data_IF_196521937641
#
_entry.id   IF_196521937641
#
_cell.length_a   1.000
_cell.length_b   1.000
_cell.length_c   1.000
_cell.angle_alpha   90.00
_cell.angle_beta   90.00
_cell.angle_gamma   90.00
#
_symmetry.space_group_name_H-M   'P 1'
#
loop_
_entity.id
_entity.type
_entity.pdbx_description
1 polymer ?
#
# COMPACT_ATOMS: atom_id res chain seq x y z
N UNK A 1 -7.90 -11.56 17.34
CA UNK A 1 -6.61 -10.61 16.32
C UNK A 1 -6.20 -10.97 15.13
N UNK A 2 -6.14 -10.12 13.75
CA UNK A 2 -5.79 -10.53 12.76
C UNK A 2 -4.16 -10.41 13.05
N UNK A 3 -3.66 -11.91 12.41
CA UNK A 3 -2.01 -11.53 12.02
C UNK A 3 -1.96 -11.04 10.86
N UNK A 4 -1.35 -10.56 10.78
CA UNK A 4 -0.76 -9.17 10.01
C UNK A 4 0.61 -9.90 9.05
N UNK A 5 0.32 -10.27 7.77
CA UNK A 5 1.34 -11.27 7.12
C UNK A 5 2.26 -10.16 5.78
N UNK A 6 3.11 -10.38 6.07
CA UNK A 6 4.13 -9.08 5.24
C UNK A 6 4.38 -9.86 4.24
N UNK A 7 4.31 -9.25 2.90
CA UNK A 7 5.16 -9.88 1.74
C UNK A 7 6.67 -9.75 2.17
N UNK A 8 7.68 -11.28 1.82
CA UNK A 8 8.73 -11.74 2.02
C UNK A 8 10.11 -10.21 2.30
N UNK A 9 10.97 -9.97 2.64
CA UNK A 9 11.66 -8.96 3.11
C UNK A 9 11.49 -7.95 3.29
N UNK A 10 9.74 -7.88 3.68
CA UNK A 10 9.03 -6.34 3.79
C UNK A 10 9.49 -6.30 5.69
N UNK A 11 9.44 -5.16 6.03
CA UNK A 11 9.43 -4.51 7.46
C UNK A 11 7.81 -4.20 7.38
N UNK A 12 7.92 -3.83 9.41
CA UNK A 12 7.09 -3.09 9.71
C UNK A 12 6.90 -1.18 9.25
N UNK A 13 8.13 -1.03 9.21
CA UNK A 13 8.49 0.01 8.95
C UNK A 13 8.15 0.67 7.66
N UNK A 14 8.28 -0.56 6.56
CA UNK A 14 7.94 -0.40 5.06
C UNK A 14 6.72 -0.11 4.84
N UNK A 15 5.73 -1.40 5.81
CA UNK A 15 4.35 -1.35 5.99
C UNK A 15 3.83 -0.04 6.03
N UNK A 16 4.43 0.65 7.19
CA UNK A 16 3.87 1.92 7.74
C UNK A 16 4.15 2.97 6.86
N UNK A 17 5.35 3.10 5.97
CA UNK A 17 5.48 4.22 4.64
C UNK A 17 4.54 3.82 3.50
N UNK A 18 4.26 2.69 3.63
CA UNK A 18 3.78 2.42 2.58
C UNK A 18 2.07 2.84 2.75
N UNK A 19 1.07 2.53 4.11
CA UNK A 19 0.11 3.32 4.40
C UNK A 19 0.09 4.83 4.31
N UNK A 20 1.33 5.53 4.45
CA UNK A 20 1.84 7.07 4.17
C UNK A 20 1.14 7.27 2.59
N UNK A 21 1.90 6.18 2.03
CA UNK A 21 1.72 6.57 0.72
C UNK A 21 0.55 6.57 0.28
N UNK A 22 -0.45 5.59 0.38
CA UNK A 22 -1.80 5.19 -0.03
C UNK A 22 -2.94 6.42 0.47
N UNK A 23 -2.76 6.99 2.10
CA UNK A 23 -3.50 7.82 2.54
C UNK A 23 -3.61 9.27 1.59
N UNK A 24 -2.07 9.41 1.30
CA UNK A 24 -2.33 10.91 0.25
C UNK A 24 -2.30 10.58 -0.85
N UNK A 25 -2.28 9.55 -1.41
CA UNK A 25 -2.89 9.49 -2.54
C UNK A 25 -4.62 9.53 -2.61
N UNK A 26 -5.22 8.82 -1.38
CA UNK A 26 -6.48 8.69 -1.41
C UNK A 26 -6.89 10.28 -0.81
N UNK A 27 -6.19 11.06 -0.33
CA UNK A 27 -6.47 12.74 0.42
C UNK A 27 -6.58 13.26 -1.09
N UNK A 28 -5.91 13.14 -1.89
CA UNK A 28 -5.44 13.81 -3.42
C UNK A 28 -6.90 13.23 -4.11
N UNK A 29 -7.48 12.50 -4.04
CA UNK A 29 -9.44 11.67 -4.08
C UNK A 29 -10.39 12.43 -3.20
N UNK A 30 -9.84 13.17 -2.63
CA UNK A 30 -10.83 13.02 -1.16
C UNK A 30 -11.82 12.01 -0.67
N UNK A 31 -11.15 11.32 -0.49
CA UNK A 31 -11.04 9.82 0.13
C UNK A 31 -11.03 9.51 1.53
N UNK A 32 -11.50 9.04 2.14
CA UNK A 32 -10.98 8.91 4.09
C UNK A 32 -11.75 6.91 3.76
N UNK A 33 -10.46 6.37 4.38
CA UNK A 33 -10.73 5.25 4.58
C UNK A 33 -9.72 4.89 6.26
N UNK A 34 -10.58 3.86 6.65
CA UNK A 34 -9.83 3.89 8.30
C UNK A 34 -8.47 3.17 7.87
N UNK A 35 -7.48 2.66 9.27
CA UNK A 35 -6.88 2.11 9.32
C UNK A 35 -6.67 1.06 8.95
N UNK A 36 -7.26 0.22 8.95
CA UNK A 36 -7.52 -1.66 8.98
C UNK A 36 -7.74 -1.14 7.16
N UNK A 37 -8.41 -0.61 6.66
CA UNK A 37 -8.65 -0.88 5.27
C UNK A 37 -7.78 -0.21 4.41
N UNK A 38 -6.83 0.71 4.83
CA UNK A 38 -5.95 1.07 4.42
C UNK A 38 -4.39 0.77 4.49
N UNK A 39 -4.25 -0.20 5.86
CA UNK A 39 -3.60 -1.66 6.00
C UNK A 39 -3.76 -2.78 4.85
N UNK A 40 -5.15 -3.21 4.64
CA UNK A 40 -5.01 -4.15 3.79
C UNK A 40 -4.90 -3.56 2.34
N UNK A 41 -4.95 -2.70 1.71
CA UNK A 41 -4.55 -1.67 0.78
C UNK A 41 -3.04 -1.74 0.53
N UNK A 42 -2.42 -1.26 1.34
CA UNK A 42 -0.82 -1.12 1.62
C UNK A 42 -0.15 -2.73 1.55
N UNK A 43 -0.56 -3.81 2.11
CA UNK A 43 -0.24 -4.85 1.77
C UNK A 43 -0.30 -5.06 0.40
N UNK A 44 -0.96 -5.18 -0.08
CA UNK A 44 -2.01 -5.68 -1.47
C UNK A 44 -0.89 -4.65 -2.44
N UNK A 45 -0.41 -3.93 -2.34
CA UNK A 45 0.14 -2.90 -2.87
C UNK A 45 1.82 -3.49 -3.30
N UNK A 46 2.15 -3.83 -1.73
CA UNK A 46 3.63 -4.07 -1.85
C UNK A 46 3.88 -5.43 -1.90
N UNK A 47 2.40 -6.45 -1.78
CA UNK A 47 2.38 -7.85 -2.86
C UNK A 47 2.85 -7.45 -3.96
N UNK A 48 2.06 -7.08 -4.93
CA UNK A 48 2.38 -6.58 -6.13
C UNK A 48 3.92 -5.80 -6.63
N UNK A 49 4.57 -4.84 -6.01
CA UNK A 49 5.29 -4.58 -6.29
C UNK A 49 6.71 -5.46 -5.86
N UNK A 50 6.64 -6.21 -4.80
CA UNK A 50 7.58 -7.65 -5.07
C UNK A 50 7.15 -8.65 -6.31
N UNK A 51 5.84 -8.83 -6.31
CA UNK A 51 5.64 -10.30 -7.52
C UNK A 51 5.97 -9.20 -9.24
N UNK A 52 7.30 -8.40 -9.33
CA UNK A 52 7.08 -7.61 -10.05
C UNK A 52 8.43 -7.11 -10.49
N UNK A 53 9.52 -7.35 -9.00
CA UNK A 53 10.91 -7.65 -8.91
C UNK A 53 11.17 -5.66 -8.33
N UNK A 54 9.98 -5.50 -7.61
CA UNK A 54 10.33 -4.24 -7.13
C UNK A 54 10.92 -3.90 -5.74
N UNK A 55 11.02 -2.64 -5.10
CA UNK A 55 11.16 -2.71 -3.64
C UNK A 55 9.77 -1.86 -2.58
N UNK A 56 10.45 -2.04 -1.83
CA UNK A 56 9.12 -1.53 -0.78
C UNK A 56 9.04 0.38 -0.44
N UNK A 57 10.35 0.42 -1.83
CA UNK A 57 10.42 2.47 -1.75
C UNK A 57 9.19 3.18 -2.01
N UNK A 58 9.20 4.22 -1.46
CA UNK A 58 7.78 5.05 -1.01
C UNK A 58 7.77 5.67 -2.81
N UNK A 59 8.87 5.38 -3.69
CA UNK A 59 8.59 6.28 -4.64
C UNK A 59 7.74 4.90 -5.59
N UNK A 60 8.47 3.46 -5.49
CA UNK A 60 8.01 2.71 -6.30
C UNK A 60 6.66 1.93 -6.11
N UNK A 61 6.11 2.17 -4.72
CA UNK A 61 5.19 1.72 -3.68
C UNK A 61 4.17 2.88 -4.55
N UNK A 62 4.37 4.42 -4.44
CA UNK A 62 3.69 5.27 -4.94
C UNK A 62 3.11 4.61 -6.41
N UNK A 63 3.88 4.31 -7.37
CA UNK A 63 3.37 3.85 -8.77
C UNK A 63 2.67 3.15 -8.76
N UNK A 64 3.00 1.77 -8.11
CA UNK A 64 1.87 0.72 -7.84
C UNK A 64 0.55 0.69 -7.39
N UNK A 65 0.86 1.96 -6.47
CA UNK A 65 -0.43 2.22 -5.49
C UNK A 65 -1.43 2.94 -6.45
N UNK A 66 -0.76 3.97 -7.81
CA UNK A 66 -1.32 4.67 -8.02
C UNK A 66 -2.43 3.91 -9.00
N UNK A 67 -1.72 3.06 -9.45
CA UNK A 67 -2.00 1.69 -10.78
C UNK A 67 -3.58 0.80 -10.05
N UNK A 68 -2.84 1.00 -9.01
CA UNK A 68 -3.85 -0.43 -8.05
C UNK A 68 -5.17 0.49 -7.43
N UNK A 69 -5.38 1.34 -7.23
CA UNK A 69 -6.61 2.53 -7.14
C UNK A 69 -7.19 3.05 -8.33
N UNK A 70 -6.29 2.87 -9.24
CA UNK A 70 -7.23 3.49 -10.07
C UNK A 70 -8.13 2.09 -11.21
N UNK A 71 -7.57 0.97 -10.93
CA UNK A 71 -8.36 -0.15 -10.82
C UNK A 71 -9.38 -0.52 -10.29
N UNK A 72 -8.92 -0.49 -8.74
CA UNK A 72 -10.13 -0.87 -7.71
C UNK A 72 -10.59 0.36 -7.22
N UNK A 73 -12.03 0.62 -7.57
CA UNK A 73 -13.07 2.02 -7.54
C UNK A 73 -13.00 1.36 -5.91
N UNK A 74 -12.74 2.78 -5.54
CA UNK A 74 -12.64 2.67 -3.86
C UNK A 74 -13.88 4.05 -3.65
#
# INVERSE_FOLDING_TARGET
>A
MKKITLPPCATTEDLRKCMVVIREILANKAITINEEHCQAIALEVMGISYAKGGDYSPEIIKSFAEGYLNIVEI
#
